data_IF_796347013614
#
_entry.id   IF_796347013614
#
_cell.length_a   1.000
_cell.length_b   1.000
_cell.length_c   1.000
_cell.angle_alpha   90.00
_cell.angle_beta   90.00
_cell.angle_gamma   90.00
#
_symmetry.space_group_name_H-M   'P 1'
#
loop_
_entity.id
_entity.type
_entity.pdbx_description
1 polymer ?
#
# COMPACT_ATOMS: atom_id res chain seq x y z
N UNK A 1 2.84 26.32 28.87
CA UNK A 1 3.68 25.44 28.17
C UNK A 1 3.68 24.52 28.68
N UNK A 2 3.60 23.37 27.36
CA UNK A 2 3.82 21.98 27.88
C UNK A 2 5.32 21.55 28.24
N UNK A 3 4.90 21.04 29.49
CA UNK A 3 6.08 20.59 30.16
C UNK A 3 6.84 19.60 28.99
N UNK A 4 8.34 19.70 29.26
CA UNK A 4 8.96 18.94 28.08
C UNK A 4 9.27 17.22 28.58
N UNK A 5 8.81 16.88 30.08
CA UNK A 5 8.49 16.02 30.38
C UNK A 5 7.16 14.48 30.07
N UNK A 6 6.51 15.68 28.91
CA UNK A 6 5.08 14.72 28.28
C UNK A 6 5.18 14.53 27.08
N UNK A 7 6.62 14.92 26.17
CA UNK A 7 6.85 14.60 24.65
C UNK A 7 7.79 13.30 24.97
N UNK A 8 6.94 12.77 24.13
CA UNK A 8 7.84 11.23 23.04
C UNK A 8 8.51 11.60 21.66
N UNK A 9 9.64 11.65 21.96
CA UNK A 9 10.57 11.20 20.81
C UNK A 9 10.21 9.83 20.01
N UNK A 10 10.24 9.86 18.63
CA UNK A 10 10.37 8.83 17.53
C UNK A 10 12.08 8.84 16.93
N UNK A 11 12.51 7.64 18.19
CA UNK A 11 13.96 7.40 17.93
C UNK A 11 14.87 6.09 16.60
N UNK A 12 13.04 5.78 15.72
CA UNK A 12 13.39 4.64 14.88
C UNK A 12 12.20 4.24 14.33
N UNK A 13 11.65 3.91 12.82
CA UNK A 13 11.05 4.00 12.11
C UNK A 13 11.43 2.56 11.27
N UNK A 14 10.58 1.51 11.35
CA UNK A 14 10.57 0.86 10.21
C UNK A 14 9.07 -0.01 9.50
N UNK A 15 9.01 -0.28 8.60
CA UNK A 15 7.49 -0.73 8.11
C UNK A 15 7.83 -1.10 6.40
N UNK A 16 6.88 -1.99 5.88
CA UNK A 16 6.81 -2.01 4.47
C UNK A 16 5.36 -2.02 3.66
N UNK A 17 5.28 -1.26 2.87
CA UNK A 17 4.36 -0.99 2.13
C UNK A 17 4.21 -0.97 0.90
N UNK A 18 3.00 -0.84 -0.07
CA UNK A 18 2.77 -1.23 -1.13
C UNK A 18 3.54 -0.38 -2.01
N UNK A 19 4.44 -0.71 -2.75
CA UNK A 19 5.26 0.03 -3.58
C UNK A 19 6.70 0.72 -2.70
N UNK A 20 6.60 0.05 -1.52
CA UNK A 20 7.92 0.29 -0.88
C UNK A 20 8.26 -0.15 0.00
N UNK A 21 8.78 -0.92 0.08
CA UNK A 21 9.61 -2.31 0.95
C UNK A 21 10.95 -1.54 2.60
N UNK A 22 10.55 -0.26 2.62
CA UNK A 22 10.82 0.29 3.91
C UNK A 22 10.68 1.57 3.38
N UNK A 23 11.02 2.35 4.82
CA UNK A 23 10.45 4.34 5.05
C UNK A 23 10.91 5.21 4.44
N UNK A 24 12.13 4.59 3.41
CA UNK A 24 13.06 5.63 3.01
C UNK A 24 12.22 5.43 1.68
N UNK A 25 11.89 4.22 0.87
CA UNK A 25 11.34 4.18 -0.16
C UNK A 25 9.97 4.89 -0.33
N UNK A 26 9.29 4.56 1.10
CA UNK A 26 8.27 4.91 1.08
C UNK A 26 7.92 6.41 0.89
N UNK A 27 8.72 7.31 1.68
CA UNK A 27 9.30 8.69 1.83
C UNK A 27 8.98 9.38 0.07
N UNK A 28 9.72 8.42 -0.32
CA UNK A 28 10.22 8.97 -2.17
C UNK A 28 8.95 8.68 -2.71
N UNK A 29 8.44 7.83 -2.73
CA UNK A 29 6.69 7.74 -2.90
C UNK A 29 5.88 8.96 -2.75
N UNK A 30 5.66 8.90 -1.50
CA UNK A 30 4.76 10.13 -1.56
C UNK A 30 5.29 11.59 -1.54
N UNK A 31 7.16 11.79 -1.31
CA UNK A 31 6.76 13.24 -1.77
C UNK A 31 6.97 13.20 -3.68
N UNK A 32 6.76 12.01 -4.24
CA UNK A 32 6.66 11.98 -5.83
C UNK A 32 5.16 12.05 -6.52
N UNK A 33 4.25 11.87 -5.12
CA UNK A 33 2.84 11.65 -5.06
C UNK A 33 2.55 10.41 -5.65
N UNK A 34 2.85 9.52 -5.73
CA UNK A 34 3.16 7.83 -6.84
C UNK A 34 1.94 7.24 -5.60
N UNK A 35 1.08 6.71 -6.31
CA UNK A 35 0.65 5.60 -5.95
C UNK A 35 0.66 4.31 -5.77
N UNK A 36 0.69 3.77 -4.55
CA UNK A 36 1.31 2.47 -3.92
C UNK A 36 0.10 1.14 -4.13
N UNK A 37 -1.04 1.51 -5.17
CA UNK A 37 -1.93 0.62 -5.50
C UNK A 37 -1.98 0.18 -7.04
N UNK A 38 -1.91 -1.47 -6.75
CA UNK A 38 -2.11 -1.78 -8.28
C UNK A 38 -3.15 -2.32 -8.69
N UNK A 39 -3.49 -2.17 -10.10
CA UNK A 39 -4.22 -2.84 -10.33
C UNK A 39 -4.08 -3.98 -11.17
N UNK A 40 -5.08 -5.16 -11.23
CA UNK A 40 -4.48 -6.71 -11.70
C UNK A 40 -5.33 -6.25 -13.01
N UNK A 41 -4.47 -7.39 -14.07
CA UNK A 41 -5.62 -7.54 -15.26
C UNK A 41 -6.11 -9.01 -15.10
N UNK A 42 -7.31 -9.56 -15.96
CA UNK A 42 -7.95 -10.76 -15.44
C UNK A 42 -7.18 -11.70 -15.92
N UNK A 43 -6.07 -11.77 -16.49
CA UNK A 43 -5.31 -12.96 -16.84
C UNK A 43 -4.74 -13.12 -15.41
N UNK A 44 -3.90 -12.09 -15.16
CA UNK A 44 -3.23 -12.10 -13.67
C UNK A 44 -3.99 -12.49 -12.37
N UNK A 45 -5.16 -12.52 -12.38
CA UNK A 45 -6.38 -12.77 -11.40
C UNK A 45 -6.78 -14.17 -11.52
N UNK A 46 -6.60 -14.58 -12.89
CA UNK A 46 -7.04 -16.21 -13.19
C UNK A 46 -5.90 -16.86 -12.57
N UNK A 47 -4.56 -16.37 -13.02
CA UNK A 47 -3.45 -17.25 -12.64
C UNK A 47 -3.03 -17.31 -11.44
N UNK A 48 -3.52 -16.38 -10.44
CA UNK A 48 -4.06 -15.80 -8.76
C UNK A 48 -4.90 -17.07 -8.23
N UNK A 49 -5.69 -17.50 -9.65
CA UNK A 49 -7.12 -18.61 -8.69
C UNK A 49 -8.11 -17.57 -8.64
N UNK A 50 -8.30 -16.51 -8.77
CA UNK A 50 -9.46 -15.94 -8.54
C UNK A 50 -10.68 -16.26 -9.36
N UNK A 51 -11.60 -16.53 -8.80
CA UNK A 51 -12.72 -17.10 -9.67
C UNK A 51 -13.48 -16.71 -10.76
N UNK A 52 -13.46 -16.94 -11.95
CA UNK A 52 -14.17 -16.65 -13.01
C UNK A 52 -15.44 -16.04 -12.78
N UNK A 53 -16.41 -16.00 -12.05
CA UNK A 53 -17.74 -15.42 -11.21
C UNK A 53 -17.22 -14.36 -10.58
N UNK A 54 -16.49 -13.93 -9.59
CA UNK A 54 -16.29 -12.46 -9.49
C UNK A 54 -15.12 -11.96 -10.42
N UNK A 55 -14.72 -12.59 -11.69
CA UNK A 55 -13.93 -11.76 -12.64
C UNK A 55 -15.19 -11.04 -13.55
N UNK A 56 -16.61 -11.61 -13.82
CA UNK A 56 -17.44 -11.07 -14.36
C UNK A 56 -18.27 -10.71 -13.62
N UNK A 57 -18.17 -10.03 -12.22
CA UNK A 57 -18.85 -9.58 -11.29
C UNK A 57 -18.83 -8.10 -11.71
N UNK A 58 -19.42 -7.02 -12.16
CA UNK A 58 -19.45 -5.54 -12.39
C UNK A 58 -18.94 -4.46 -11.31
N UNK A 59 -19.15 -5.12 -9.86
CA UNK A 59 -18.67 -4.44 -8.77
C UNK A 59 -17.40 -4.82 -8.30
N UNK A 60 -16.69 -5.62 -8.90
CA UNK A 60 -15.38 -6.19 -8.63
C UNK A 60 -14.76 -5.22 -9.04
N UNK A 61 -13.43 -4.45 -7.95
CA UNK A 61 -12.69 -3.68 -7.99
C UNK A 61 -11.25 -4.42 -7.96
N UNK A 62 -10.54 -4.74 -8.91
CA UNK A 62 -9.67 -5.83 -9.76
C UNK A 62 -8.09 -4.91 -9.10
N UNK A 63 -8.20 -4.72 -7.37
CA UNK A 63 -7.24 -3.08 -7.45
C UNK A 63 -6.41 -3.81 -5.34
N UNK A 64 -5.39 -3.79 -5.07
CA UNK A 64 -4.67 -4.43 -4.18
C UNK A 64 -3.47 -3.36 -3.61
N UNK A 65 -2.84 -3.48 -2.78
CA UNK A 65 -1.70 -2.50 -2.33
C UNK A 65 -0.86 -3.60 -0.98
#
# INVERSE_FOLDING_TARGET
MSDAKDRIAIVGMAGRFPGAPDVEQFWQLLKGGVEGIRFFTPEELAAAGVPEALLRNPDFVPANG
#
